data_IF_952406879475
#
_entry.id   IF_952406879475
#
_cell.length_a   1.000
_cell.length_b   1.000
_cell.length_c   1.000
_cell.angle_alpha   90.00
_cell.angle_beta   90.00
_cell.angle_gamma   90.00
#
_symmetry.space_group_name_H-M   'P 1'
#
loop_
_entity.id
_entity.type
_entity.pdbx_description
1 polymer ?
#
# COMPACT_ATOMS: atom_id res chain seq x y z
N UNK A 1 -11.38 -9.18 -11.53
CA UNK A 1 -10.16 -10.02 -12.15
C UNK A 1 -10.62 -10.07 -13.82
N UNK A 2 -9.10 -8.99 -14.51
CA UNK A 2 -9.57 -9.50 -16.10
C UNK A 2 -9.63 -11.11 -17.04
N UNK A 3 -11.10 -11.51 -17.58
CA UNK A 3 -10.78 -12.42 -18.00
C UNK A 3 -9.26 -12.99 -18.86
N UNK A 4 -9.25 -11.74 -20.20
CA UNK A 4 -8.63 -12.36 -21.21
C UNK A 4 -6.96 -12.76 -20.31
N UNK A 5 -7.04 -11.90 -19.66
CA UNK A 5 -5.13 -11.68 -18.80
C UNK A 5 -5.61 -12.98 -18.46
N UNK A 6 -5.93 -13.40 -17.68
CA UNK A 6 -6.10 -15.17 -16.72
C UNK A 6 -5.95 -15.78 -18.21
N UNK A 7 -6.42 -16.23 -19.31
CA UNK A 7 -5.79 -17.33 -20.18
C UNK A 7 -4.72 -17.34 -20.94
N UNK A 8 -4.36 -15.70 -20.99
CA UNK A 8 -2.53 -15.74 -21.55
C UNK A 8 -1.89 -15.31 -19.83
N UNK A 9 -2.12 -16.17 -19.05
CA UNK A 9 -1.26 -16.04 -18.13
C UNK A 9 0.48 -16.52 -18.14
N UNK A 10 -0.20 -17.70 -19.15
CA UNK A 10 2.08 -18.07 -19.85
C UNK A 10 2.34 -17.55 -20.93
N UNK A 11 1.65 -16.75 -21.35
CA UNK A 11 2.44 -15.57 -22.40
C UNK A 11 3.05 -14.52 -21.79
N UNK A 12 1.97 -14.03 -21.10
CA UNK A 12 2.52 -13.02 -19.94
C UNK A 12 4.03 -13.65 -18.82
N UNK A 13 3.90 -14.65 -18.32
CA UNK A 13 5.15 -15.34 -17.34
C UNK A 13 6.48 -15.55 -18.56
N UNK A 14 6.14 -15.70 -19.76
CA UNK A 14 6.88 -15.78 -20.55
C UNK A 14 8.01 -14.76 -21.26
N UNK A 15 6.91 -13.58 -21.43
CA UNK A 15 7.48 -12.24 -21.77
C UNK A 15 7.93 -11.34 -20.68
N UNK A 16 7.33 -12.17 -19.08
CA UNK A 16 8.15 -11.69 -17.90
C UNK A 16 9.95 -11.85 -18.07
N UNK A 17 9.83 -12.94 -17.71
CA UNK A 17 11.16 -14.18 -17.63
C UNK A 17 12.12 -13.61 -18.83
N UNK A 18 11.84 -13.66 -20.19
CA UNK A 18 12.69 -12.65 -21.15
C UNK A 18 12.91 -11.31 -20.86
N UNK A 19 11.89 -10.51 -20.28
CA UNK A 19 12.15 -9.19 -20.28
C UNK A 19 13.58 -9.28 -19.19
N UNK A 20 13.16 -9.69 -17.98
CA UNK A 20 14.19 -9.79 -16.82
C UNK A 20 15.55 -10.59 -17.36
N UNK A 21 15.87 -11.19 -18.09
CA UNK A 21 16.81 -11.88 -18.42
C UNK A 21 17.54 -11.06 -19.39
N UNK A 22 16.72 -10.63 -20.08
CA UNK A 22 17.44 -9.37 -20.99
C UNK A 22 17.75 -8.13 -20.33
N UNK A 23 17.50 -7.44 -19.62
CA UNK A 23 17.25 -6.26 -18.61
C UNK A 23 18.13 -6.34 -17.65
N UNK A 24 18.56 -6.93 -16.75
CA UNK A 24 19.11 -7.52 -15.42
C UNK A 24 20.71 -7.55 -15.91
N UNK A 25 21.21 -6.70 -15.27
CA UNK A 25 22.28 -5.62 -15.22
C UNK A 25 23.02 -4.90 -13.58
N UNK A 26 23.67 -5.19 -13.31
CA UNK A 26 25.14 -4.92 -12.17
C UNK A 26 24.21 -3.12 -11.74
N UNK A 27 24.32 -2.22 -12.96
CA UNK A 27 24.28 -0.66 -12.57
C UNK A 27 22.74 -0.65 -12.26
N UNK A 28 21.63 -1.41 -12.77
CA UNK A 28 20.16 -1.48 -12.66
C UNK A 28 19.97 -2.85 -12.51
N UNK A 29 19.42 -3.78 -11.45
CA UNK A 29 19.46 -4.81 -11.12
C UNK A 29 17.60 -4.62 -10.94
N UNK A 30 17.27 -5.66 -11.27
CA UNK A 30 15.66 -6.03 -10.70
C UNK A 30 15.78 -6.76 -9.56
N UNK A 31 14.34 -6.35 -8.78
CA UNK A 31 14.07 -6.86 -7.28
C UNK A 31 13.10 -7.37 -7.46
N UNK A 32 12.77 -8.35 -7.11
CA UNK A 32 11.12 -9.37 -7.47
C UNK A 32 11.06 -9.19 -5.92
N UNK A 33 9.41 -8.57 -5.63
CA UNK A 33 9.18 -8.76 -4.08
C UNK A 33 7.51 -9.61 -4.20
N UNK A 34 7.54 -10.21 -3.25
CA UNK A 34 6.24 -11.38 -2.88
C UNK A 34 5.25 -10.03 -2.43
N UNK A 35 4.06 -10.35 -3.31
CA UNK A 35 3.27 -9.13 -3.58
C UNK A 35 1.75 -9.69 -2.51
N UNK A 36 1.61 -10.85 -2.23
CA UNK A 36 0.59 -11.40 -1.55
C UNK A 36 -0.18 -11.16 -0.44
N UNK A 37 1.00 -10.72 0.35
CA UNK A 37 0.79 -9.79 1.72
C UNK A 37 1.07 -8.35 1.25
N UNK A 38 0.06 -7.46 0.92
CA UNK A 38 -0.12 -6.39 0.58
C UNK A 38 0.67 -4.83 1.70
N UNK A 39 0.72 -5.41 2.72
CA UNK A 39 1.26 -4.62 3.81
C UNK A 39 2.65 -4.66 3.83
N UNK A 40 3.43 -6.12 4.30
CA UNK A 40 4.38 -6.20 4.16
C UNK A 40 5.44 -6.00 3.14
N UNK A 41 4.36 -5.92 1.63
CA UNK A 41 5.55 -5.97 0.29
C UNK A 41 5.35 -4.19 0.17
N UNK A 42 4.46 -3.37 0.84
CA UNK A 42 4.84 -1.85 0.66
C UNK A 42 5.90 -1.27 1.59
N UNK A 43 5.88 -2.32 3.08
CA UNK A 43 7.13 -1.89 3.75
C UNK A 43 8.70 -2.32 3.28
N UNK A 44 8.64 -3.39 2.40
CA UNK A 44 9.76 -4.08 2.21
C UNK A 44 9.76 -3.44 0.80
N UNK A 45 9.26 -2.82 -0.17
CA UNK A 45 9.77 -1.84 -1.39
C UNK A 45 10.70 -0.52 -0.90
N UNK A 46 9.61 -0.13 0.40
CA UNK A 46 10.57 1.40 0.93
C UNK A 46 11.30 1.03 1.99
N UNK A 47 11.99 0.23 2.56
CA UNK A 47 13.25 -0.10 3.04
C UNK A 47 14.18 -0.69 1.99
N UNK A 48 13.82 -1.31 1.04
CA UNK A 48 14.63 -1.43 -0.06
C UNK A 48 15.68 -0.17 -0.71
N UNK A 49 14.28 1.04 -0.89
CA UNK A 49 14.64 1.43 -1.76
C UNK A 49 15.02 3.26 -0.63
N UNK A 50 14.98 2.88 0.60
CA UNK A 50 16.01 3.71 1.41
C UNK A 50 16.86 3.47 1.93
N UNK A 51 17.53 2.02 1.79
CA UNK A 51 18.86 1.67 2.03
C UNK A 51 19.33 1.41 0.75
N UNK A 52 19.01 1.85 -0.20
CA UNK A 52 20.12 1.99 -1.55
C UNK A 52 20.50 3.56 -1.82
N UNK A 53 19.98 4.42 -1.33
CA UNK A 53 20.16 5.78 -1.02
C UNK A 53 20.35 5.92 -0.13
N UNK A 54 22.35 6.21 -0.28
CA UNK A 54 22.88 7.19 1.07
C UNK A 54 21.86 8.54 1.89
N UNK A 55 21.05 8.68 2.78
CA UNK A 55 20.74 9.63 3.37
C UNK A 55 21.18 9.80 4.63
N UNK A 56 20.74 10.92 5.43
CA UNK A 56 20.73 11.58 5.98
C UNK A 56 20.01 12.08 7.37
N UNK A 57 19.66 12.09 8.50
CA UNK A 57 18.29 12.34 9.16
C UNK A 57 18.70 14.06 9.28
N UNK A 58 18.16 14.71 8.57
CA UNK A 58 18.04 16.22 8.79
C UNK A 58 17.30 16.71 10.07
N UNK A 59 17.38 17.35 10.73
CA UNK A 59 17.32 18.08 11.78
C UNK A 59 15.58 18.34 11.66
N UNK A 60 14.52 17.83 12.18
CA UNK A 60 13.22 18.53 11.67
C UNK A 60 12.62 19.75 12.82
N UNK A 61 12.78 21.01 11.58
CA UNK A 61 12.39 21.94 13.03
C UNK A 61 10.33 22.08 13.02
N UNK A 62 9.95 22.17 14.41
CA UNK A 62 8.72 22.07 13.91
C UNK A 62 8.19 23.16 13.21
N UNK A 63 6.94 23.15 12.43
CA UNK A 63 6.68 24.20 11.83
C UNK A 63 5.65 24.90 12.79
N UNK A 64 6.35 26.49 13.26
CA UNK A 64 5.20 27.03 14.35
C UNK A 64 3.78 27.51 13.78
N UNK A 65 2.77 26.33 13.70
CA UNK A 65 1.81 26.34 13.51
C UNK A 65 0.70 27.19 14.71
N UNK A 66 0.48 28.18 14.26
CA UNK A 66 -0.31 29.14 15.08
C UNK A 66 -1.69 28.40 15.39
N UNK A 67 -2.24 29.03 16.59
CA UNK A 67 -3.70 28.51 16.69
C UNK A 67 -4.54 28.35 15.51
N UNK A 68 -5.05 27.31 15.23
CA UNK A 68 -5.96 25.90 14.70
C UNK A 68 -7.14 27.37 14.29
N UNK A 69 -7.67 27.37 13.36
CA UNK A 69 -9.05 28.44 13.54
C UNK A 69 -10.09 28.18 14.23
N UNK A 70 -11.13 28.16 14.32
CA UNK A 70 -12.20 27.67 15.31
C UNK A 70 -13.15 27.48 13.78
N UNK A 71 -13.61 25.85 14.04
CA UNK A 71 -14.47 25.48 12.57
C UNK A 71 -15.68 26.38 13.01
N UNK A 72 -16.12 27.04 11.46
CA UNK A 72 -17.09 27.63 11.17
C UNK A 72 -18.69 26.55 11.61
N UNK A 73 -19.34 27.65 12.03
CA UNK A 73 -20.70 26.83 12.32
C UNK A 73 -21.92 26.57 11.34
N UNK A 74 -21.43 26.96 10.41
CA UNK A 74 -21.63 26.89 9.07
C UNK A 74 -21.68 25.02 8.42
N UNK A 75 -20.06 24.87 8.92
CA UNK A 75 -19.69 24.10 8.39
C UNK A 75 -20.31 22.49 8.47
N UNK A 76 -21.54 21.99 7.96
CA UNK A 76 -22.13 20.57 7.45
C UNK A 76 -20.53 19.39 7.68
N UNK A 77 -20.60 18.83 8.79
CA UNK A 77 -19.38 18.24 8.70
C UNK A 77 -19.37 17.08 7.44
N UNK A 78 -18.01 17.00 6.93
CA UNK A 78 -18.08 15.71 5.85
C UNK A 78 -18.86 14.09 6.45
N UNK A 79 -19.78 14.25 5.51
CA UNK A 79 -20.33 12.89 5.82
C UNK A 79 -20.06 11.85 5.88
N UNK A 80 -19.23 11.81 6.97
CA UNK A 80 -18.16 10.54 6.69
C UNK A 80 -19.48 8.85 7.12
N UNK A 81 -19.46 8.36 6.02
CA UNK A 81 -20.24 7.16 6.50
C UNK A 81 -20.38 6.32 7.48
N UNK A 82 -20.95 6.22 8.29
CA UNK A 82 -21.05 5.90 9.72
C UNK A 82 -20.76 4.23 9.46
N UNK A 83 -20.72 3.85 8.70
CA UNK A 83 -20.24 2.11 8.18
C UNK A 83 -18.70 2.16 7.73
N UNK A 84 -17.78 2.83 8.67
CA UNK A 84 -16.17 2.20 8.63
C UNK A 84 -15.83 0.82 8.74
N UNK A 85 -16.10 0.07 7.68
CA UNK A 85 -15.47 -1.67 8.51
C UNK A 85 -13.82 -1.33 8.78
N UNK A 86 -14.05 -1.06 10.31
CA UNK A 86 -12.53 -1.53 10.91
C UNK A 86 -12.25 -2.72 10.42
N UNK A 87 -11.41 -2.92 9.49
CA UNK A 87 -10.27 -3.55 9.31
C UNK A 87 -9.38 -3.71 10.07
N UNK A 88 -9.61 -4.60 11.39
CA UNK A 88 -8.89 -5.01 12.27
C UNK A 88 -7.90 -6.05 11.67
N UNK A 89 -6.39 -5.86 11.84
CA UNK A 89 -5.97 -6.66 11.31
C UNK A 89 -5.10 -7.51 12.75
N UNK A 90 -6.11 -8.75 12.81
CA UNK A 90 -5.61 -9.47 13.72
C UNK A 90 -4.82 -10.48 12.91
N UNK A 91 -3.52 -10.76 13.71
CA UNK A 91 -2.16 -11.63 12.31
C UNK A 91 -2.86 -13.13 12.18
N UNK A 92 -4.09 -13.56 12.58
CA UNK A 92 -4.75 -14.84 11.68
C UNK A 92 -5.87 -14.70 11.36
N UNK A 93 -5.89 -14.07 9.63
CA UNK A 93 -7.49 -14.96 9.04
C UNK A 93 -8.19 -13.95 8.80
N UNK A 94 -9.01 -13.67 7.67
CA UNK A 94 -10.36 -13.05 7.92
C UNK A 94 -11.20 -14.25 8.53
N UNK A 95 -11.56 -13.75 9.64
CA UNK A 95 -13.08 -15.00 9.77
C UNK A 95 -14.54 -13.81 9.51
N UNK A 96 -15.41 -14.32 9.14
CA UNK A 96 -16.86 -13.79 8.59
C UNK A 96 -17.38 -12.44 9.64
N UNK A 97 -17.87 -11.30 9.42
CA UNK A 97 -18.48 -10.80 10.16
C UNK A 97 -19.76 -11.27 10.21
N UNK A 98 -20.36 -11.68 11.35
CA UNK A 98 -21.55 -11.74 11.62
C UNK A 98 -22.41 -11.07 12.04
N UNK A 99 -23.00 -10.39 11.10
CA UNK A 99 -24.46 -9.61 11.07
C UNK A 99 -25.45 -9.86 12.61
N UNK A 100 -24.88 -9.24 13.62
CA UNK A 100 -26.08 -9.16 14.31
C UNK A 100 -26.83 -8.15 15.24
N UNK A 101 -28.05 -7.51 14.77
CA UNK A 101 -28.85 -6.94 15.39
C UNK A 101 -29.97 -6.01 14.07
N UNK A 102 -30.87 -7.19 14.06
CA UNK A 102 -32.39 -6.11 14.01
C UNK A 102 -33.20 -6.77 15.31
N UNK A 103 -33.72 -6.06 16.44
CA UNK A 103 -34.87 -6.35 16.87
C UNK A 103 -35.13 -4.70 17.43
#
# INVERSE_FOLDING_TARGET
>A
MDLESYHRWWDYTKAYDEMIRATDSLHAPWWIVNSNDRKSARINCITHLLKSIPYERVKFDEPKLGKRQKRPDDHLGHHRPKHRAKCVLDGRGLVHGSFSGLS
#
